data_IF_363633637144
#
_entry.id   IF_363633637144
#
_cell.length_a   1.000
_cell.length_b   1.000
_cell.length_c   1.000
_cell.angle_alpha   90.00
_cell.angle_beta   90.00
_cell.angle_gamma   90.00
#
_symmetry.space_group_name_H-M   'P 1'
#
loop_
_entity.id
_entity.type
_entity.pdbx_description
1 polymer ?
#
# COMPACT_ATOMS: atom_id res chain seq x y z
N UNK A 1 0.68 -18.85 7.90
CA UNK A 1 2.23 -18.29 7.95
C UNK A 1 2.26 -17.54 6.57
N UNK A 2 2.67 -18.16 5.75
CA UNK A 2 3.56 -17.70 4.16
C UNK A 2 2.12 -16.45 3.95
N UNK A 3 0.69 -16.81 3.63
CA UNK A 3 0.32 -15.78 3.23
C UNK A 3 0.32 -14.36 3.39
N UNK A 4 0.53 -14.12 4.77
CA UNK A 4 0.58 -12.63 5.44
C UNK A 4 1.86 -12.32 4.85
N UNK A 5 2.73 -12.84 5.00
CA UNK A 5 3.81 -12.43 4.28
C UNK A 5 4.02 -11.71 2.66
N UNK A 6 3.54 -12.66 2.10
CA UNK A 6 2.89 -12.90 0.74
C UNK A 6 2.66 -11.05 0.49
N UNK A 7 1.65 -10.67 1.70
CA UNK A 7 0.48 -9.74 1.46
C UNK A 7 1.09 -8.89 2.03
N UNK A 8 1.77 -8.89 2.79
CA UNK A 8 2.50 -7.75 3.55
C UNK A 8 3.72 -6.75 2.95
N UNK A 9 4.92 -8.35 2.14
CA UNK A 9 5.84 -7.43 1.90
C UNK A 9 5.79 -7.08 0.75
N UNK A 10 4.91 -7.01 -0.40
CA UNK A 10 4.81 -6.05 -1.07
C UNK A 10 4.03 -5.05 -1.00
N UNK A 11 2.71 -4.87 0.01
CA UNK A 11 1.76 -4.19 0.38
C UNK A 11 2.98 -2.86 1.19
N UNK A 12 4.28 -2.88 1.51
CA UNK A 12 4.75 -1.81 1.97
C UNK A 12 5.34 -1.16 1.02
N UNK A 13 6.23 -2.07 -0.17
CA UNK A 13 6.69 -1.22 -1.62
C UNK A 13 5.38 -0.70 -1.65
N UNK A 14 4.09 -0.89 -1.98
CA UNK A 14 2.65 0.19 -2.57
C UNK A 14 2.95 1.07 -1.80
N UNK A 15 2.53 1.13 -0.46
CA UNK A 15 2.51 2.02 0.51
C UNK A 15 3.89 3.17 0.49
N UNK A 16 5.04 3.10 0.15
CA UNK A 16 5.93 3.64 -0.11
C UNK A 16 5.95 4.64 -0.85
N UNK A 17 5.68 3.67 -2.58
CA UNK A 17 5.33 5.03 -3.23
C UNK A 17 3.99 5.55 -3.26
N UNK A 18 3.20 5.30 -2.47
CA UNK A 18 2.00 5.80 -2.46
C UNK A 18 2.30 7.16 -1.56
N UNK A 19 3.25 6.76 -0.65
CA UNK A 19 3.45 8.26 0.08
C UNK A 19 4.48 8.94 -0.60
N UNK A 20 5.30 8.89 -1.39
CA UNK A 20 6.35 9.40 -2.67
C UNK A 20 5.02 10.36 -3.50
N UNK A 21 3.86 9.95 -3.48
CA UNK A 21 2.99 10.49 -3.93
C UNK A 21 2.54 10.35 -5.78
N UNK A 22 3.05 9.03 -5.69
CA UNK A 22 2.72 7.95 -7.36
C UNK A 22 1.44 7.93 -7.44
N UNK A 23 0.45 8.39 -7.83
CA UNK A 23 -1.05 8.40 -8.05
C UNK A 23 -1.20 6.70 -8.25
N UNK A 24 -0.72 5.91 -9.43
CA UNK A 24 -1.09 4.63 -9.38
C UNK A 24 -0.94 3.81 -7.96
N UNK A 25 0.58 4.28 -7.40
CA UNK A 25 0.51 3.67 -5.75
C UNK A 25 -0.62 4.05 -5.04
N UNK A 26 -1.21 5.34 -5.01
CA UNK A 26 -2.32 5.27 -4.21
C UNK A 26 -3.49 4.35 -4.62
N UNK A 27 -3.68 4.78 -6.08
CA UNK A 27 -4.53 3.60 -6.63
C UNK A 27 -4.49 1.92 -6.30
N UNK A 28 -3.52 1.79 -6.17
CA UNK A 28 -3.62 0.07 -6.19
C UNK A 28 -3.42 -0.18 -4.47
N UNK A 29 -3.04 1.14 -3.55
CA UNK A 29 -3.63 0.85 -2.17
C UNK A 29 -4.90 0.96 -1.91
N UNK A 30 -5.76 2.13 -2.68
CA UNK A 30 -7.32 2.23 -2.56
C UNK A 30 -7.97 0.77 -2.78
N UNK A 31 -7.28 0.67 -3.90
CA UNK A 31 -8.12 -0.90 -4.62
C UNK A 31 -7.93 -2.33 -3.82
N UNK A 32 -6.41 -2.23 -3.59
CA UNK A 32 -6.07 -3.26 -2.02
C UNK A 32 -6.66 -3.10 -0.95
N UNK A 33 -7.14 -1.96 -0.54
CA UNK A 33 -7.83 -1.81 0.86
C UNK A 33 -6.70 -1.62 1.97
N UNK A 34 -5.38 -1.36 1.56
CA UNK A 34 -4.53 -1.01 2.76
C UNK A 34 -4.40 0.64 3.47
N UNK A 35 -4.52 0.38 4.41
CA UNK A 35 -4.54 1.45 5.08
C UNK A 35 -3.52 2.21 5.43
N UNK A 36 -3.34 3.76 4.83
CA UNK A 36 -2.28 4.57 4.34
C UNK A 36 -2.57 5.72 5.80
N UNK A 37 -1.85 5.56 6.58
CA UNK A 37 -1.89 6.39 7.39
C UNK A 37 -1.62 7.99 7.36
N UNK A 38 -0.55 8.01 6.55
CA UNK A 38 -0.12 8.91 5.48
C UNK A 38 -0.81 10.21 4.88
N UNK A 39 -1.63 9.51 4.25
CA UNK A 39 -2.33 10.25 2.72
C UNK A 39 -3.88 10.42 3.41
N UNK A 40 -3.85 10.62 5.08
CA UNK A 40 -5.10 11.32 5.82
C UNK A 40 -6.44 10.46 5.67
N UNK A 41 -7.59 11.01 6.17
CA UNK A 41 -8.88 10.26 5.89
C UNK A 41 -9.74 11.19 4.82
#
# INVERSE_FOLDING_TARGET
>A
RLGRVLLNDPATGVMRHADAGYELAQQTAREAGLKLPMLGK
#
